data_IF_518703568567
#
_entry.id   IF_518703568567
#
_cell.length_a   1.000
_cell.length_b   1.000
_cell.length_c   1.000
_cell.angle_alpha   90.00
_cell.angle_beta   90.00
_cell.angle_gamma   90.00
#
_symmetry.space_group_name_H-M   'P 1'
#
loop_
_entity.id
_entity.type
_entity.pdbx_description
1 polymer ?
#
# COMPACT_ATOMS: atom_id res chain seq x y z
N UNK A 1 -14.74 8.53 33.65
CA UNK A 1 -14.43 7.14 33.45
C UNK A 1 -13.83 7.05 32.54
N UNK A 2 -12.47 7.31 32.38
CA UNK A 2 -11.47 7.01 31.27
C UNK A 2 -11.36 6.02 30.40
N UNK A 3 -11.76 5.75 29.60
CA UNK A 3 -11.65 4.55 28.39
C UNK A 3 -9.92 4.73 28.23
N UNK A 4 -9.18 3.58 28.51
CA UNK A 4 -7.83 3.59 28.00
C UNK A 4 -7.82 3.48 27.19
N UNK A 5 -7.15 4.33 25.93
CA UNK A 5 -6.69 4.30 24.61
C UNK A 5 -5.50 3.01 24.60
N UNK A 6 -6.13 2.34 23.65
CA UNK A 6 -5.49 1.14 23.31
C UNK A 6 -4.36 0.96 23.54
N UNK A 7 -3.59 0.04 23.91
CA UNK A 7 -2.10 -0.42 23.65
C UNK A 7 -1.45 0.08 22.40
N UNK A 8 -0.89 1.07 22.06
CA UNK A 8 0.06 1.13 20.92
C UNK A 8 0.94 -0.15 20.69
N UNK A 9 0.35 -1.26 20.07
CA UNK A 9 1.06 -2.36 19.51
C UNK A 9 2.20 -1.78 18.83
N UNK A 10 3.41 -2.60 19.81
CA UNK A 10 4.77 -2.67 18.60
C UNK A 10 4.32 -3.18 17.30
N UNK A 11 4.10 -2.52 16.26
CA UNK A 11 3.78 -2.88 14.68
C UNK A 11 5.44 -3.52 14.41
N UNK A 12 5.54 -4.38 14.36
CA UNK A 12 6.87 -5.27 13.43
C UNK A 12 7.33 -4.28 12.53
N UNK A 13 8.66 -4.55 12.39
CA UNK A 13 9.61 -3.86 11.47
C UNK A 13 8.59 -4.54 9.75
N UNK A 14 8.25 -4.09 9.18
CA UNK A 14 6.93 -4.03 7.70
C UNK A 14 8.77 -4.34 6.96
N UNK A 15 8.76 -5.31 5.86
CA UNK A 15 9.73 -5.78 4.99
C UNK A 15 9.50 -5.87 4.09
N UNK A 16 9.68 -4.70 3.07
CA UNK A 16 9.30 -3.71 2.15
C UNK A 16 9.59 -4.69 0.51
N UNK A 17 8.55 -5.43 -0.15
CA UNK A 17 9.05 -5.59 -1.85
C UNK A 17 10.53 -4.88 -2.29
N UNK A 18 11.08 -5.53 -2.65
CA UNK A 18 12.78 -4.35 -3.50
C UNK A 18 11.95 -3.74 -4.62
N UNK A 19 12.53 -2.64 -4.62
CA UNK A 19 11.90 -1.71 -5.73
C UNK A 19 13.41 -1.04 -6.44
N UNK A 20 13.10 -1.84 -7.75
CA UNK A 20 14.72 -1.33 -8.10
C UNK A 20 14.18 0.42 -9.18
N UNK A 21 15.48 0.86 -9.06
CA UNK A 21 15.84 2.17 -9.22
C UNK A 21 16.33 1.96 -10.57
N UNK A 22 16.18 2.97 -11.42
CA UNK A 22 16.07 3.15 -13.02
C UNK A 22 17.01 4.32 -12.52
N UNK A 23 17.50 4.79 -13.59
CA UNK A 23 18.44 5.89 -14.20
C UNK A 23 17.93 7.11 -15.07
N UNK A 24 16.49 7.07 -14.88
CA UNK A 24 15.76 8.07 -16.07
C UNK A 24 15.87 9.32 -15.10
N UNK A 25 16.46 10.43 -16.12
CA UNK A 25 16.48 11.97 -15.48
C UNK A 25 16.08 12.97 -16.98
N UNK A 26 14.97 13.64 -16.61
CA UNK A 26 14.21 14.84 -17.87
C UNK A 26 14.78 16.14 -17.38
N UNK A 27 15.43 16.86 -18.20
CA UNK A 27 16.22 18.21 -18.54
C UNK A 27 14.07 19.03 -18.53
N UNK A 28 14.40 19.83 -17.45
CA UNK A 28 12.84 20.40 -17.44
C UNK A 28 13.56 21.70 -17.12
N UNK A 29 13.24 22.78 -17.84
CA UNK A 29 13.95 24.24 -17.83
C UNK A 29 14.97 24.43 -18.21
N UNK A 30 15.90 23.60 -18.06
CA UNK A 30 17.51 23.95 -17.63
C UNK A 30 17.76 22.99 -16.27
N UNK A 31 16.97 22.82 -16.10
CA UNK A 31 17.01 21.77 -14.19
C UNK A 31 17.06 20.00 -14.79
N UNK A 32 17.94 19.57 -14.35
CA UNK A 32 17.72 18.29 -14.27
C UNK A 32 16.88 17.56 -13.28
N UNK A 33 16.30 16.26 -13.49
CA UNK A 33 14.43 15.91 -12.48
C UNK A 33 14.84 14.35 -12.56
N UNK A 34 15.58 13.65 -11.65
CA UNK A 34 15.59 12.24 -11.57
C UNK A 34 14.51 11.30 -11.45
N UNK A 35 13.93 10.57 -12.31
CA UNK A 35 12.67 9.91 -11.86
C UNK A 35 13.03 8.06 -11.99
N UNK A 36 13.64 7.91 -11.21
CA UNK A 36 14.22 6.65 -10.95
C UNK A 36 13.15 5.40 -11.00
N UNK A 37 11.90 5.97 -11.04
CA UNK A 37 10.49 4.86 -10.80
C UNK A 37 9.70 5.19 -12.34
N UNK A 38 10.19 5.45 -13.11
CA UNK A 38 9.16 5.55 -14.36
C UNK A 38 8.77 4.41 -14.95
N UNK A 39 9.71 3.10 -14.84
CA UNK A 39 9.45 2.27 -15.01
C UNK A 39 8.53 1.80 -14.69
N UNK A 40 7.75 2.07 -14.07
CA UNK A 40 6.30 2.07 -12.89
C UNK A 40 5.09 2.31 -13.69
N UNK A 41 5.16 3.38 -14.92
CA UNK A 41 4.22 4.16 -15.73
C UNK A 41 3.77 2.82 -16.93
N UNK A 42 4.80 2.30 -17.02
CA UNK A 42 4.10 1.25 -17.91
C UNK A 42 3.72 0.01 -17.20
N UNK A 43 2.11 0.18 -17.05
CA UNK A 43 1.21 -0.87 -16.17
C UNK A 43 0.99 -2.26 -17.21
N UNK A 44 1.81 -2.61 -17.92
CA UNK A 44 1.70 -3.69 -18.70
C UNK A 44 3.02 -4.48 -19.30
N UNK A 45 3.79 -3.71 -18.59
CA UNK A 45 5.50 -4.47 -18.07
C UNK A 45 5.33 -5.99 -17.13
N UNK A 46 5.63 -6.85 -16.99
CA UNK A 46 5.90 -7.77 -16.28
C UNK A 46 6.35 -7.56 -14.87
N UNK A 47 7.56 -6.62 -14.98
CA UNK A 47 8.29 -5.92 -13.98
C UNK A 47 6.68 -4.99 -13.03
N UNK A 48 6.31 -4.13 -13.31
CA UNK A 48 5.40 -3.30 -12.85
C UNK A 48 4.39 -4.89 -12.31
N UNK A 49 3.65 -5.30 -12.97
CA UNK A 49 3.17 -6.45 -12.43
C UNK A 49 3.42 -7.03 -11.36
N UNK A 50 4.44 -7.52 -11.68
CA UNK A 50 5.59 -8.70 -10.48
C UNK A 50 5.57 -7.27 -9.60
N UNK A 51 5.91 -6.62 -9.32
CA UNK A 51 5.90 -5.14 -8.49
C UNK A 51 4.29 -4.78 -7.58
N UNK A 52 3.55 -4.69 -7.86
CA UNK A 52 2.06 -4.60 -7.57
C UNK A 52 1.89 -5.73 -7.08
N UNK A 53 2.15 -6.74 -7.37
CA UNK A 53 1.33 -8.51 -6.92
C UNK A 53 2.35 -8.37 -5.60
N UNK A 54 3.70 -8.13 -5.88
CA UNK A 54 4.51 -8.36 -4.10
C UNK A 54 4.25 -7.10 -3.21
N UNK A 55 3.82 -5.66 -3.50
CA UNK A 55 3.24 -4.65 -2.53
C UNK A 55 1.71 -5.48 -2.24
N UNK A 56 1.02 -5.44 -2.88
CA UNK A 56 -0.47 -6.15 -2.54
C UNK A 56 -0.23 -7.26 -1.35
N UNK A 57 0.56 -8.42 -1.78
CA UNK A 57 0.64 -9.53 -0.71
C UNK A 57 0.99 -8.67 0.61
N UNK A 58 1.98 -7.86 0.26
CA UNK A 58 2.79 -7.25 2.05
C UNK A 58 1.37 -6.74 2.50
N UNK A 59 0.64 -5.91 1.94
CA UNK A 59 -0.50 -5.01 2.40
C UNK A 59 -1.67 -5.71 2.76
N UNK A 60 -1.76 -6.94 1.53
CA UNK A 60 -3.17 -8.02 2.30
C UNK A 60 -2.27 -8.61 3.50
N UNK A 61 -1.61 -9.46 3.98
CA UNK A 61 -0.70 -10.13 4.89
C UNK A 61 -0.80 -9.25 6.39
N UNK A 62 -0.66 -7.60 5.81
CA UNK A 62 -0.75 -6.89 7.05
C UNK A 62 -2.13 -6.73 8.03
N UNK A 63 -2.86 -6.19 6.34
CA UNK A 63 -3.99 -5.87 6.79
C UNK A 63 -5.10 -7.23 7.58
N UNK A 64 -4.71 -8.06 6.99
CA UNK A 64 -5.35 -9.70 7.11
C UNK A 64 -5.03 -9.93 8.66
N UNK A 65 -3.86 -9.84 9.31
CA UNK A 65 -3.43 -9.79 10.74
C UNK A 65 -3.73 -8.96 11.81
N UNK A 66 -4.99 -7.82 11.20
CA UNK A 66 -5.63 -6.89 11.99
C UNK A 66 -6.99 -7.60 12.87
N UNK A 67 -7.03 -7.92 13.95
CA UNK A 67 -7.99 -8.32 14.61
C UNK A 67 -9.57 -8.01 14.86
N UNK A 68 -9.77 -6.56 14.18
CA UNK A 68 -11.11 -5.71 14.08
C UNK A 68 -11.60 -5.83 12.57
N UNK A 69 -10.57 -6.54 11.82
CA UNK A 69 -10.73 -6.32 10.30
C UNK A 69 -11.89 -6.88 9.51
N UNK A 70 -12.23 -8.07 10.42
CA UNK A 70 -13.63 -9.12 9.60
C UNK A 70 -14.93 -8.00 10.31
N UNK A 71 -14.48 -7.70 11.41
CA UNK A 71 -15.79 -7.45 11.91
C UNK A 71 -16.57 -5.92 11.73
N UNK A 72 -15.19 -4.96 11.23
CA UNK A 72 -15.59 -3.82 10.63
C UNK A 72 -15.92 -3.63 9.40
N UNK A 73 -15.38 -4.99 7.94
CA UNK A 73 -15.89 -5.55 6.96
C UNK A 73 -17.56 -5.83 7.19
N UNK A 74 -18.08 -6.46 8.07
CA UNK A 74 -19.04 -6.54 8.14
C UNK A 74 -20.19 -5.74 9.04
N UNK A 75 -19.78 -4.54 9.42
CA UNK A 75 -20.63 -3.07 10.02
C UNK A 75 -20.82 -2.61 8.18
N UNK A 76 -20.00 -2.37 7.48
CA UNK A 76 -19.71 -1.73 6.46
C UNK A 76 -20.99 -2.03 5.29
N UNK A 77 -20.33 -3.79 5.47
CA UNK A 77 -21.97 -4.42 4.35
C UNK A 77 -23.29 -4.48 4.80
N UNK A 78 -23.16 -4.05 6.29
CA UNK A 78 -24.89 -3.81 6.75
C UNK A 78 -25.15 -2.59 6.26
N UNK A 79 -24.25 -1.65 6.98
CA UNK A 79 -24.56 0.56 6.45
C UNK A 79 -25.11 0.39 4.65
N UNK A 80 -23.83 -0.45 4.32
CA UNK A 80 -23.97 -0.20 2.82
C UNK A 80 -25.52 -0.51 1.76
N UNK A 81 -25.49 -1.97 2.46
CA UNK A 81 -27.23 -2.71 2.14
C UNK A 81 -28.28 -1.97 2.41
N UNK A 82 -28.90 -0.97 2.50
CA UNK A 82 -30.10 -0.11 3.03
C UNK A 82 -30.48 0.48 1.83
N UNK A 83 -31.73 0.22 1.67
CA UNK A 83 -31.95 0.15 0.47
C UNK A 83 -33.18 1.44 0.87
N UNK A 84 -32.49 2.42 -0.65
CA UNK A 84 -33.07 4.02 -0.52
C UNK A 84 -34.29 4.42 -0.37
#
# INVERSE_FOLDING_TARGET
>A
MSEPLRKTEETGRLTYPGTRRGDQVDVLHGVSVADPYRWMEDLDAAETRAWVEAQNRLTAETLDGLPDREALRRRLAELWDIPR
#
